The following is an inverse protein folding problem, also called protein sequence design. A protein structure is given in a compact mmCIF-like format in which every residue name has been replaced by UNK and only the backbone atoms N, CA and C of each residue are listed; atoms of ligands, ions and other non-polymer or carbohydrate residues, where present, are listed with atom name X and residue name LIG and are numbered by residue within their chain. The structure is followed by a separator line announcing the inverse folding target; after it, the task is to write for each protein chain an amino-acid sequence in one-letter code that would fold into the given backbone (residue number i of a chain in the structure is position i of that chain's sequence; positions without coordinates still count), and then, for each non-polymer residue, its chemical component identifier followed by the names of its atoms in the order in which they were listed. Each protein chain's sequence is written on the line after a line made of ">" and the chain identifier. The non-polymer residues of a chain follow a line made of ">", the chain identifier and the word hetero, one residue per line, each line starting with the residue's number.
data_IF_916458439155
#
_entry.id   IF_916458439155
#
_cell.length_a   1.000
_cell.length_b   1.000
_cell.length_c   1.000
_cell.angle_alpha   90.00
_cell.angle_beta   90.00
_cell.angle_gamma   90.00
#
_symmetry.space_group_name_H-M   'P 1'
#
loop_
_entity.id
_entity.type
_entity.pdbx_description
1 polymer ?
#
# COMPACT_ATOMS: atom_id res chain seq x y z
N UNK A 1 -27.97 7.67 12.72
CA UNK A 1 -27.36 7.70 11.61
C UNK A 1 -26.62 5.80 11.28
N UNK A 2 -26.57 5.04 11.04
CA UNK A 2 -26.70 3.87 10.50
C UNK A 2 -24.92 4.58 9.73
N UNK A 3 -23.78 4.21 10.28
CA UNK A 3 -22.32 4.38 9.99
C UNK A 3 -22.30 3.24 8.56
N UNK A 4 -22.57 3.86 7.45
CA UNK A 4 -22.60 2.81 6.36
C UNK A 4 -20.99 2.96 5.31
N UNK A 5 -20.60 1.52 4.90
CA UNK A 5 -19.42 2.21 4.05
C UNK A 5 -19.67 2.65 2.73
N UNK A 6 -18.77 3.53 2.44
CA UNK A 6 -18.44 4.08 1.23
C UNK A 6 -17.28 3.43 0.40
N UNK A 7 -15.97 2.62 0.86
CA UNK A 7 -15.15 2.65 0.19
C UNK A 7 -15.51 1.78 -0.86
N UNK A 8 -14.75 1.70 -2.31
CA UNK A 8 -14.65 1.31 -3.22
C UNK A 8 -14.81 -0.33 -3.24
N UNK A 9 -15.26 -1.26 -3.63
CA UNK A 9 -15.48 -2.57 -3.22
C UNK A 9 -13.61 -3.17 -3.34
N UNK A 10 -12.91 -2.92 -4.58
CA UNK A 10 -11.56 -3.02 -5.21
C UNK A 10 -10.93 -2.40 -3.95
N UNK A 11 -10.89 -1.36 -3.54
CA UNK A 11 -9.92 -0.73 -2.28
C UNK A 11 -9.95 -1.65 -1.44
N UNK A 12 -11.11 -2.42 -0.78
CA UNK A 12 -11.35 -3.37 0.33
C UNK A 12 -10.31 -3.71 0.86
N UNK A 13 -9.75 -4.41 -0.11
CA UNK A 13 -8.15 -5.65 0.53
C UNK A 13 -7.48 -4.38 0.56
N UNK A 14 -6.91 -3.55 0.85
CA UNK A 14 -6.06 -2.84 0.55
C UNK A 14 -6.22 -2.12 2.62
N UNK A 15 -7.49 -2.20 2.92
CA UNK A 15 -7.91 -1.84 4.53
C UNK A 15 -7.90 -2.92 5.20
N UNK A 16 -7.20 -4.15 4.55
CA UNK A 16 -6.73 -5.21 6.02
C UNK A 16 -4.97 -4.82 5.94
N UNK A 17 -4.53 -4.62 5.49
CA UNK A 17 -3.08 -4.27 5.42
C UNK A 17 -2.71 -3.26 6.53
N UNK A 18 -1.36 -3.75 7.45
CA UNK A 18 -1.09 -3.08 8.17
C UNK A 18 -0.33 -1.70 7.41
N UNK A 19 -0.22 -0.64 8.71
CA UNK A 19 0.35 0.69 8.48
C UNK A 19 2.15 0.54 8.37
N UNK A 20 2.89 1.17 7.24
CA UNK A 20 3.99 0.69 7.90
C UNK A 20 5.34 2.00 8.25
N UNK A 21 5.75 2.00 9.03
CA UNK A 21 6.40 2.16 9.57
C UNK A 21 7.99 2.26 9.47
N UNK A 22 9.10 2.99 8.57
CA UNK A 22 10.29 2.83 8.46
C UNK A 22 11.39 3.84 8.82
N UNK A 23 12.74 3.66 9.46
CA UNK A 23 13.42 4.91 9.06
C UNK A 23 13.91 4.79 7.56
N UNK A 24 13.34 4.29 6.67
CA UNK A 24 14.14 4.51 5.72
C UNK A 24 12.84 4.25 4.43
N UNK A 25 12.84 4.93 3.31
CA UNK A 25 11.38 4.01 1.92
C UNK A 25 11.11 3.06 2.00
N UNK A 26 10.25 2.49 2.24
CA UNK A 26 9.47 1.02 2.11
C UNK A 26 9.79 0.28 1.22
N UNK A 27 10.04 1.12 0.01
CA UNK A 27 9.82 0.51 -1.61
C UNK A 27 11.73 0.20 -2.10
N UNK A 28 12.40 2.01 -2.13
CA UNK A 28 13.62 1.77 -2.27
C UNK A 28 14.74 1.81 -1.43
N UNK A 29 14.13 2.13 -0.27
CA UNK A 29 15.41 1.87 0.99
C UNK A 29 16.18 3.09 1.04
N UNK A 30 16.15 4.35 0.39
CA UNK A 30 16.47 5.66 0.61
C UNK A 30 16.02 6.57 1.72
N UNK A 31 17.14 6.89 2.75
CA UNK A 31 16.94 7.12 3.78
C UNK A 31 15.63 8.92 3.95
N UNK A 32 15.92 9.64 3.05
CA UNK A 32 15.19 10.95 3.50
C UNK A 32 15.37 11.27 1.61
N UNK A 33 14.33 12.78 1.70
CA UNK A 33 13.50 12.77 2.54
C UNK A 33 12.29 11.49 2.81
N UNK A 34 11.19 11.42 3.86
CA UNK A 34 10.59 10.52 3.92
C UNK A 34 8.95 11.54 4.57
N UNK A 35 8.06 10.26 3.66
CA UNK A 35 6.66 11.10 4.36
C UNK A 35 5.74 9.66 4.53
N UNK A 36 4.68 9.87 4.88
CA UNK A 36 3.36 8.69 5.30
C UNK A 36 2.61 9.10 4.11
N UNK A 37 2.47 8.15 3.22
CA UNK A 37 1.54 7.98 2.00
C UNK A 37 0.15 7.36 2.20
N UNK A 38 -0.95 7.87 2.10
CA UNK A 38 -1.85 6.84 2.42
C UNK A 38 -2.61 6.06 1.29
N UNK A 39 -2.15 4.51 1.45
CA UNK A 39 -2.54 3.38 0.15
C UNK A 39 -3.78 3.47 -0.34
N UNK A 40 -4.32 3.74 0.47
CA UNK A 40 -5.60 4.10 0.22
C UNK A 40 -6.28 5.96 -0.05
N UNK A 41 -6.35 6.77 -0.91
CA UNK A 41 -6.56 8.26 -0.83
C UNK A 41 -7.09 8.29 -0.12
N UNK A 42 -7.21 9.29 0.51
CA UNK A 42 -8.22 9.99 2.23
C UNK A 42 -9.48 10.10 1.56
N UNK A 43 -9.52 10.72 0.30
CA UNK A 43 -11.07 10.77 -0.19
C UNK A 43 -11.66 9.77 -0.38
N UNK A 44 -11.03 8.68 -1.03
CA UNK A 44 -11.87 7.17 -1.43
C UNK A 44 -12.95 6.95 -0.67
N UNK A 45 -13.82 7.36 0.09
CA UNK A 45 -14.63 6.46 0.97
C UNK A 45 -14.11 6.09 2.55
N UNK A 46 -15.09 5.51 3.61
CA UNK A 46 -15.12 5.47 4.41
C UNK A 46 -15.48 3.78 4.43
N UNK A 47 -14.88 2.72 5.62
CA UNK A 47 -15.23 1.57 6.35
C UNK A 47 -15.03 1.75 7.90
N UNK A 48 -16.04 0.63 8.15
CA UNK A 48 -16.61 0.37 9.14
C UNK A 48 -16.43 -1.15 9.87
N UNK A 49 -15.61 -1.37 11.21
CA UNK A 49 -15.93 -2.72 11.37
C UNK A 49 -16.56 -2.44 12.74
N UNK A 50 -17.49 -3.26 13.49
CA UNK A 50 -18.40 -3.38 14.61
C UNK A 50 -18.82 -2.00 14.85
N UNK A 51 -19.50 -1.05 13.96
CA UNK A 51 -19.41 0.34 13.77
C UNK A 51 -18.02 1.64 14.03
N UNK A 52 -16.82 0.62 13.95
CA UNK A 52 -15.79 1.66 14.74
C UNK A 52 -14.89 2.02 12.52
N UNK A 53 -14.63 3.46 13.46
CA UNK A 53 -14.29 3.85 11.31
C UNK A 53 -12.63 2.72 11.39
N UNK A 54 -12.57 2.33 10.03
CA UNK A 54 -11.36 1.38 9.96
C UNK A 54 -10.21 2.83 9.49
N UNK A 55 -8.90 3.24 10.19
CA UNK A 55 -8.06 3.75 9.65
C UNK A 55 -7.39 3.28 8.38
N UNK A 56 -7.21 4.13 7.27
CA UNK A 56 -6.62 3.77 6.36
C UNK A 56 -4.81 3.88 6.36
N UNK A 57 -4.65 2.82 6.18
CA UNK A 57 -3.23 2.31 6.15
C UNK A 57 -1.87 3.24 5.23
N UNK A 58 -1.22 3.61 5.65
CA UNK A 58 -0.39 4.36 6.26
C UNK A 58 1.08 3.70 5.50
N UNK A 59 2.01 3.98 4.43
CA UNK A 59 3.50 3.70 4.59
C UNK A 59 4.45 4.65 4.18
N UNK A 60 5.60 4.21 4.77
CA UNK A 60 6.51 5.36 4.69
C UNK A 60 7.40 5.37 3.29
N UNK A 61 7.44 6.52 2.62
CA UNK A 61 8.16 6.44 1.13
C UNK A 61 8.95 7.40 1.31
N UNK A 62 10.07 7.94 0.11
CA UNK A 62 10.96 8.71 -0.13
C UNK A 62 9.80 9.55 -1.06
N UNK A 63 10.38 11.06 -0.95
CA UNK A 63 9.96 12.08 -1.34
C UNK A 63 8.46 12.91 -0.37
N UNK A 64 8.14 14.04 -1.24
CA UNK A 64 7.18 14.82 -0.12
C UNK A 64 6.56 15.33 -1.21
N UNK A 65 4.99 14.84 -1.35
CA UNK A 65 3.94 15.62 -1.92
C UNK A 65 3.92 15.05 -3.44
N UNK A 66 3.87 15.29 -4.81
CA UNK A 66 3.82 15.28 -5.69
C UNK A 66 4.79 15.29 -6.34
N UNK A 67 6.22 15.14 -5.40
CA UNK A 67 7.46 15.59 -6.54
C UNK A 67 8.18 14.22 -6.99
N UNK A 68 7.92 14.37 -8.63
CA UNK A 68 8.26 12.74 -9.23
C UNK A 68 9.83 12.39 -8.86
N UNK A 69 10.65 13.50 -9.23
CA UNK A 69 12.06 13.02 -8.88
C UNK A 69 12.96 14.23 -7.68
N UNK A 70 13.80 13.44 -7.57
CA UNK A 70 15.03 14.21 -6.69
C UNK A 70 15.80 15.48 -8.02
N UNK A 71 16.85 16.11 -7.46
CA UNK A 71 17.35 17.31 -7.64
C UNK A 71 18.62 16.24 -9.01
N UNK A 72 19.51 14.78 -8.53
CA UNK A 72 19.90 13.85 -9.86
C UNK A 72 19.03 13.37 -10.51
N UNK A 73 17.44 13.53 -10.56
CA UNK A 73 16.60 12.70 -11.86
C UNK A 73 15.86 11.41 -10.81
N UNK A 74 16.78 11.35 -10.13
CA UNK A 74 16.29 9.93 -9.68
C UNK A 74 14.75 10.18 -9.07
N UNK A 75 13.60 8.94 -9.05
CA UNK A 75 12.55 9.21 -8.87
C UNK A 75 12.10 8.99 -7.17
N UNK A 76 11.12 9.68 -6.78
CA UNK A 76 11.05 9.70 -5.57
C UNK A 76 9.60 8.76 -5.54
N UNK A 77 9.26 7.35 -4.66
CA UNK A 77 8.32 6.34 -4.44
C UNK A 77 7.13 7.39 -4.24
N UNK A 78 7.14 8.26 -3.44
CA UNK A 78 5.76 9.09 -3.01
C UNK A 78 5.08 9.55 -4.23
N UNK A 79 6.08 10.63 -5.10
CA UNK A 79 5.64 10.53 -6.66
C UNK A 79 5.23 9.93 -7.03
N UNK A 80 5.90 8.84 -7.34
CA UNK A 80 5.41 7.88 -8.18
C UNK A 80 3.66 7.30 -7.82
N UNK A 81 3.68 7.16 -6.38
CA UNK A 81 2.43 6.69 -5.78
C UNK A 81 1.17 7.89 -6.31
N UNK A 82 1.69 9.07 -6.42
CA UNK A 82 0.69 9.85 -6.50
C UNK A 82 0.09 9.81 -8.04
N UNK A 83 1.37 9.87 -8.98
CA UNK A 83 1.28 9.82 -10.37
C UNK A 83 0.81 8.12 -11.01
N UNK A 84 -0.18 7.57 -10.24
CA UNK A 84 -0.42 6.51 -10.37
C UNK A 84 0.75 4.95 -11.16
N UNK A 85 2.09 5.18 -10.93
CA UNK A 85 3.13 5.11 -10.91
C UNK A 85 3.29 3.50 -10.35
N UNK A 86 3.26 3.97 -9.02
CA UNK A 86 2.96 3.05 -8.18
C UNK A 86 2.55 2.51 -7.38
N UNK A 87 1.80 1.19 -7.12
CA UNK A 87 0.84 0.38 -6.52
C UNK A 87 1.05 -0.46 -5.70
N UNK A 88 0.10 -0.67 -4.66
CA UNK A 88 -0.05 -1.52 -3.83
C UNK A 88 -0.84 -2.54 -3.49
N UNK A 89 -0.62 -4.03 -2.74
CA UNK A 89 -1.88 -4.77 -2.95
C UNK A 89 -1.66 -5.59 -1.58
N UNK A 90 -2.55 -5.95 -1.31
CA UNK A 90 -2.36 -6.80 0.21
C UNK A 90 -2.77 -8.17 -0.54
N UNK A 91 -1.65 -9.25 0.12
CA UNK A 91 -1.46 -10.26 -0.16
C UNK A 91 -2.16 -11.10 0.88
N UNK A 92 -3.26 -11.65 1.20
CA UNK A 92 -3.82 -13.21 2.00
C UNK A 92 -2.67 -13.91 1.43
N UNK A 93 -2.43 -14.44 2.89
CA UNK A 93 -1.74 -15.80 2.54
C UNK A 93 -3.12 -17.14 1.84
N UNK A 94 -2.33 -18.11 1.70
CA UNK A 94 -3.65 -19.78 1.40
C UNK A 94 -4.39 -19.92 2.37
N UNK A 95 -5.37 -20.53 2.12
CA UNK A 95 -6.39 -21.34 3.08
C UNK A 95 -5.49 -22.40 2.98
N UNK A 96 -5.25 -23.20 4.16
CA UNK A 96 -5.01 -24.54 4.20
C UNK A 96 -6.29 -25.19 5.29
N UNK A 97 -6.12 -26.71 4.65
CA UNK A 97 -7.07 -27.40 5.53
C UNK A 97 -6.48 -27.57 6.98
N UNK A 98 -7.35 -27.42 7.64
CA UNK A 98 -6.61 -27.44 9.80
C UNK A 98 -5.36 -26.58 9.64
N UNK A 99 -5.50 -25.65 9.12
CA UNK A 99 -4.73 -24.68 9.53
C UNK A 99 -5.49 -22.77 9.71
N UNK A 100 -6.42 -22.66 10.74
CA UNK A 100 -7.15 -21.17 10.66
C UNK A 100 -5.86 -20.34 10.81
N UNK A 101 -6.49 -19.25 10.01
CA UNK A 101 -5.12 -18.41 9.95
C UNK A 101 -5.60 -16.84 11.05
N UNK A 102 -4.38 -16.78 11.83
CA UNK A 102 -4.51 -15.44 12.46
C UNK A 102 -5.50 -14.30 11.83
N UNK A 103 -6.49 -13.47 12.11
CA UNK A 103 -6.79 -12.14 11.24
C UNK A 103 -6.33 -11.22 10.91
N UNK A 104 -6.01 -10.23 9.89
CA UNK A 104 -4.67 -9.49 9.80
C UNK A 104 -3.64 -10.35 9.17
N UNK A 105 -3.31 -11.63 9.33
CA UNK A 105 -2.44 -11.99 8.27
C UNK A 105 -2.13 -11.80 6.70
N UNK A 106 -1.12 -11.66 6.51
CA UNK A 106 -0.78 -10.96 5.41
C UNK A 106 0.30 -10.74 4.57
N UNK A 107 0.80 -10.16 3.79
CA UNK A 107 2.04 -9.06 3.69
C UNK A 107 1.53 -8.10 2.13
N UNK A 108 2.30 -6.91 2.13
CA UNK A 108 2.19 -6.20 1.08
C UNK A 108 3.35 -6.27 0.10
N UNK A 109 2.69 -6.30 -1.08
CA UNK A 109 3.55 -6.21 -2.50
C UNK A 109 3.32 -4.64 -3.35
N UNK A 110 4.17 -4.21 -3.56
CA UNK A 110 3.79 -2.92 -4.61
C UNK A 110 4.50 -3.75 -6.14
N UNK A 111 4.19 -2.57 -7.27
CA UNK A 111 4.17 -2.53 -8.62
C UNK A 111 4.92 -1.10 -9.06
N UNK A 112 6.21 -0.91 -9.59
CA UNK A 112 6.36 0.09 -10.55
C UNK A 112 5.92 0.01 -11.51
N UNK A 113 5.20 1.17 -12.88
CA UNK A 113 4.56 1.06 -13.70
C UNK A 113 5.33 2.15 -14.74
N UNK A 114 5.71 1.79 -15.56
CA UNK A 114 6.53 3.24 -16.52
C UNK A 114 5.21 4.03 -16.82
N UNK A 115 4.04 4.17 -16.83
CA UNK A 115 2.96 4.77 -17.32
C UNK A 115 2.15 4.71 -15.89
N UNK A 116 1.39 6.09 -16.20
CA UNK A 116 0.16 6.55 -14.97
C UNK A 116 -0.94 5.13 -15.46
N UNK A 117 -1.19 4.25 -14.32
CA UNK A 117 -1.93 2.93 -14.67
C UNK A 117 -3.05 3.24 -13.77
N UNK A 118 -4.33 2.82 -13.83
CA UNK A 118 -5.47 2.45 -12.80
C UNK A 118 -4.88 1.23 -12.14
N UNK A 119 -5.44 1.32 -10.87
CA UNK A 119 -5.65 0.44 -9.95
C UNK A 119 -6.27 -0.92 -10.41
N UNK A 120 -7.02 -0.91 -11.05
CA UNK A 120 -7.82 -1.99 -11.42
C UNK A 120 -7.04 -2.67 -12.85
N UNK A 121 -6.02 -1.83 -13.40
CA UNK A 121 -5.11 -2.37 -14.54
C UNK A 121 -4.17 -2.77 -14.05
N UNK A 122 -3.32 -2.03 -12.86
CA UNK A 122 -2.07 -2.50 -11.98
C UNK A 122 -2.65 -4.21 -11.65
N UNK A 123 -3.91 -3.93 -11.17
CA UNK A 123 -4.12 -5.67 -10.69
C UNK A 123 -4.19 -6.53 -11.95
N UNK A 124 -4.11 -6.02 -12.64
CA UNK A 124 -3.94 -7.39 -14.18
C UNK A 124 -2.90 -7.83 -14.42
N UNK A 125 -1.71 -6.89 -13.91
CA UNK A 125 -0.34 -6.61 -14.60
C UNK A 125 0.68 -7.70 -14.06
N UNK A 126 1.81 -8.47 -14.11
CA UNK A 126 2.43 -9.27 -13.69
C UNK A 126 3.44 -8.46 -12.97
N UNK A 127 4.23 -9.23 -12.02
CA UNK A 127 6.04 -8.29 -11.54
C UNK A 127 5.88 -7.68 -10.69
N UNK A 128 4.40 -8.14 -9.44
CA UNK A 128 4.09 -7.36 -7.70
C UNK A 128 5.30 -8.12 -7.33
N UNK A 129 6.07 -7.12 -6.41
CA UNK A 129 7.08 -7.73 -5.30
C UNK A 129 6.58 -7.59 -4.13
N UNK A 130 6.90 -8.55 -3.20
CA UNK A 130 7.04 -8.25 -1.83
C UNK A 130 7.65 -6.76 -1.41
N UNK A 131 7.33 -6.28 -0.58
CA UNK A 131 8.24 -5.16 0.66
C UNK A 131 9.21 -5.76 0.96
N UNK A 132 10.21 -4.88 1.10
CA UNK A 132 11.65 -5.64 1.59
C UNK A 132 11.65 -6.74 2.94
N UNK A 133 11.20 -5.81 3.75
CA UNK A 133 11.15 -6.05 5.19
C UNK A 133 9.86 -7.46 5.66
N UNK A 134 9.36 -7.63 4.19
CA UNK A 134 8.60 -8.98 5.03
C UNK A 134 9.00 -10.17 4.76
N UNK A 135 10.37 -10.21 3.44
CA UNK A 135 11.20 -11.46 3.72
C UNK A 135 12.28 -11.71 4.68
N UNK A 136 12.34 -10.81 5.88
CA UNK A 136 13.14 -10.92 7.05
C UNK A 136 12.36 -11.72 8.21
N UNK A 137 10.91 -11.36 8.10
CA UNK A 137 9.75 -12.21 9.49
C UNK A 137 9.56 -13.62 8.98
N UNK A 138 10.03 -14.05 7.81
CA UNK A 138 10.00 -15.75 7.98
C UNK A 138 11.32 -16.58 7.43
N UNK A 139 12.47 -15.60 8.21
CA UNK A 139 14.00 -16.19 7.73
C UNK A 139 14.22 -16.59 9.48
#
# INVERSE_FOLDING_TARGET
>A
MSRVDTLPEILRPLMDGTSVETPRCAVCGRPWPLNRHHIVRRGAGRLYRNGVEVPKPTIVLCGIGNNLSDADGRPFCHGLAHANRLHFRWVRPREEFNRPRPQGSGHWEYIVLPEPTSYARALETDGWRPLRRWRECCA
#
